data_IF_347999799945
#
_entry.id   IF_347999799945
#
_cell.length_a   1.000
_cell.length_b   1.000
_cell.length_c   1.000
_cell.angle_alpha   90.00
_cell.angle_beta   90.00
_cell.angle_gamma   90.00
#
_symmetry.space_group_name_H-M   'P 1'
#
loop_
_entity.id
_entity.type
_entity.pdbx_description
1 polymer ?
#
# COMPACT_ATOMS: atom_id res chain seq x y z
N UNK A 1 -5.49 -3.96 -25.26
CA UNK A 1 -4.45 -4.29 -25.24
C UNK A 1 -4.59 -4.45 -23.09
N UNK A 2 -4.72 -5.43 -23.17
CA UNK A 2 -4.71 -5.59 -20.99
C UNK A 2 -3.20 -5.93 -20.72
N UNK A 3 -3.03 -4.68 -19.85
CA UNK A 3 -1.83 -4.89 -18.70
C UNK A 3 -2.25 -6.11 -17.57
N UNK A 4 -1.29 -7.19 -17.36
CA UNK A 4 -1.72 -7.74 -16.25
C UNK A 4 -0.97 -6.66 -15.30
N UNK A 5 -1.61 -5.82 -14.11
CA UNK A 5 -1.11 -6.03 -12.91
C UNK A 5 -0.94 -7.20 -11.74
N UNK A 6 0.09 -7.25 -10.99
CA UNK A 6 0.46 -8.37 -10.21
C UNK A 6 -0.03 -7.12 -9.12
N UNK A 7 -0.61 -7.93 -8.01
CA UNK A 7 -0.78 -7.17 -6.63
C UNK A 7 0.53 -7.92 -5.84
N UNK A 8 1.55 -8.04 -5.95
CA UNK A 8 2.96 -8.98 -5.22
C UNK A 8 2.96 -8.20 -4.07
N UNK A 9 2.65 -6.92 -3.28
CA UNK A 9 2.87 -6.50 -2.66
C UNK A 9 1.97 -6.91 -1.20
N UNK A 10 2.66 -6.89 -0.37
CA UNK A 10 1.88 -7.41 0.62
C UNK A 10 1.41 -6.43 2.19
N UNK A 11 2.54 -5.26 1.89
CA UNK A 11 2.77 -4.30 2.69
C UNK A 11 2.61 -3.09 2.18
N UNK A 12 2.73 -1.59 3.07
CA UNK A 12 2.79 -0.72 2.34
C UNK A 12 4.03 -0.06 2.18
N UNK A 13 4.91 0.83 1.35
CA UNK A 13 5.90 1.40 1.22
C UNK A 13 5.62 2.93 2.19
N UNK A 14 6.71 2.83 2.58
CA UNK A 14 7.25 3.81 3.34
C UNK A 14 7.97 4.74 2.73
N UNK A 15 7.14 6.01 2.83
CA UNK A 15 8.11 7.08 1.80
C UNK A 15 8.28 8.20 2.73
N UNK A 16 9.71 8.75 2.74
CA UNK A 16 10.27 9.42 3.84
C UNK A 16 9.89 11.10 2.83
N UNK A 17 9.28 11.90 3.42
CA UNK A 17 8.74 13.23 3.19
C UNK A 17 9.56 14.30 4.13
N UNK A 18 10.78 14.80 4.26
CA UNK A 18 11.72 15.29 4.86
C UNK A 18 11.74 14.54 6.17
N UNK A 19 11.09 14.94 7.65
CA UNK A 19 10.99 14.85 8.54
C UNK A 19 9.93 14.00 8.45
N UNK A 20 9.13 13.42 7.81
CA UNK A 20 7.60 12.67 7.85
C UNK A 20 7.80 11.72 7.08
N UNK A 21 7.52 10.64 7.80
CA UNK A 21 7.17 9.27 6.91
C UNK A 21 5.81 8.66 6.56
N UNK A 22 5.58 8.79 5.52
CA UNK A 22 4.39 8.71 5.05
C UNK A 22 4.06 7.08 4.31
N UNK A 23 2.98 6.39 4.97
CA UNK A 23 2.84 4.60 4.87
C UNK A 23 1.78 4.78 3.24
N UNK A 24 2.40 4.07 2.31
CA UNK A 24 1.79 4.12 1.06
C UNK A 24 0.67 2.73 0.80
N UNK A 25 -0.52 2.90 0.58
CA UNK A 25 -1.04 1.67 0.41
C UNK A 25 -0.74 0.40 -1.02
N UNK A 26 0.48 -0.31 -0.86
CA UNK A 26 0.02 -1.40 -1.97
C UNK A 26 -0.13 -2.53 -2.20
N UNK A 27 -1.05 -3.15 -0.98
CA UNK A 27 -1.50 -4.75 -1.07
C UNK A 27 -3.18 -4.17 -1.77
N UNK A 28 -3.30 -3.48 -1.58
CA UNK A 28 -4.90 -2.88 -2.56
C UNK A 28 -6.20 -3.07 -1.94
N UNK A 29 -5.97 -3.39 -0.26
CA UNK A 29 -6.78 -3.81 0.77
C UNK A 29 -7.75 -2.44 1.56
N UNK A 30 -6.66 -1.44 1.59
CA UNK A 30 -6.74 -0.11 2.22
C UNK A 30 -8.14 0.64 1.57
N UNK A 31 -8.80 0.78 2.81
CA UNK A 31 -10.14 1.85 2.51
C UNK A 31 -9.99 3.15 2.17
N UNK A 32 -8.70 3.63 2.94
CA UNK A 32 -7.71 4.87 2.29
C UNK A 32 -7.12 5.73 1.80
N UNK A 33 -7.22 4.71 0.60
CA UNK A 33 -6.66 4.91 -0.31
C UNK A 33 -5.95 6.20 -0.89
N UNK A 34 -4.64 6.46 -1.53
CA UNK A 34 -3.79 5.92 -1.27
C UNK A 34 -2.76 5.77 -0.41
N UNK A 35 -3.51 5.53 1.13
CA UNK A 35 -2.25 5.37 2.64
C UNK A 35 -2.87 4.27 2.62
N UNK A 36 -1.65 3.70 4.01
CA UNK A 36 -2.11 2.69 4.75
C UNK A 36 -3.26 2.93 5.93
N UNK A 37 -3.78 1.73 5.45
CA UNK A 37 -4.59 1.52 6.99
C UNK A 37 -4.66 0.62 7.99
N UNK A 38 -3.40 -0.29 7.79
CA UNK A 38 -3.70 -1.24 8.13
C UNK A 38 -3.77 -2.69 8.02
N UNK A 39 -5.22 -2.62 6.72
CA UNK A 39 -5.98 -3.41 6.54
C UNK A 39 -4.66 -4.54 5.92
N UNK A 40 -4.08 -4.41 5.21
CA UNK A 40 -2.85 -5.76 4.91
C UNK A 40 -2.75 -7.02 5.58
N UNK A 41 -2.69 -6.20 7.23
CA UNK A 41 -2.47 -7.26 8.09
C UNK A 41 -3.52 -8.50 8.18
N UNK A 42 -4.58 -8.11 7.48
CA UNK A 42 -5.98 -9.22 7.73
C UNK A 42 -5.79 -10.07 6.74
N UNK A 43 -5.07 -10.14 5.49
CA UNK A 43 -4.58 -11.01 4.53
C UNK A 43 -3.58 -11.67 4.69
N UNK A 44 -2.46 -11.49 5.54
CA UNK A 44 -1.31 -11.91 5.78
C UNK A 44 -1.00 -13.09 6.67
#
# INVERSE_FOLDING_TARGET
>A
MSRIIRHDATGPALIEIGDKVVAVCQCGLSRNKPFCDGSHRATK
#
